data_IF_007448254729
#
_entry.id   IF_007448254729
#
_cell.length_a   1.000
_cell.length_b   1.000
_cell.length_c   1.000
_cell.angle_alpha   90.00
_cell.angle_beta   90.00
_cell.angle_gamma   90.00
#
_symmetry.space_group_name_H-M   'P 1'
#
loop_
_entity.id
_entity.type
_entity.pdbx_description
1 polymer ?
#
# COMPACT_ATOMS: atom_id res chain seq x y z
N UNK A 1 7.11 -14.46 -23.09
CA UNK A 1 6.63 -15.05 -21.89
C UNK A 1 6.68 -14.76 -20.34
N UNK A 2 5.74 -14.20 -19.91
CA UNK A 2 5.59 -13.78 -18.55
C UNK A 2 5.87 -14.63 -17.33
N UNK A 3 6.60 -14.18 -16.62
CA UNK A 3 7.01 -15.19 -15.50
C UNK A 3 5.50 -15.54 -14.46
N UNK A 4 4.59 -16.92 -14.69
CA UNK A 4 4.15 -17.23 -13.88
C UNK A 4 4.01 -17.14 -12.82
N UNK A 5 4.61 -16.33 -11.71
CA UNK A 5 4.70 -16.40 -10.30
C UNK A 5 3.50 -17.35 -9.43
N UNK A 6 4.49 -18.63 -8.69
CA UNK A 6 4.02 -19.64 -8.35
C UNK A 6 2.37 -19.33 -7.32
N UNK A 7 1.99 -20.20 -7.21
CA UNK A 7 0.11 -19.65 -6.37
C UNK A 7 0.56 -19.70 -4.67
N UNK A 8 1.16 -20.11 -4.30
CA UNK A 8 1.36 -20.65 -2.53
C UNK A 8 1.62 -19.14 -2.29
N UNK A 9 2.93 -18.38 -3.17
CA UNK A 9 3.39 -17.05 -2.33
C UNK A 9 2.43 -15.81 -2.13
N UNK A 10 1.66 -15.97 -3.05
CA UNK A 10 0.56 -14.83 -3.66
C UNK A 10 -0.02 -14.32 -1.60
N UNK A 11 -0.33 -15.62 -1.30
CA UNK A 11 -1.26 -15.33 0.02
C UNK A 11 -0.87 -15.73 1.21
N UNK A 12 0.37 -15.47 1.12
CA UNK A 12 1.17 -15.35 2.84
C UNK A 12 1.65 -14.34 2.85
N UNK A 13 0.54 -13.55 3.78
CA UNK A 13 0.81 -12.39 4.87
C UNK A 13 1.53 -12.86 5.80
N UNK A 14 2.68 -12.97 5.57
CA UNK A 14 3.44 -13.41 6.67
C UNK A 14 4.81 -12.40 7.11
N UNK A 15 5.73 -12.69 7.73
CA UNK A 15 6.84 -11.82 8.11
C UNK A 15 7.87 -11.93 6.76
N UNK A 16 8.53 -11.24 6.08
CA UNK A 16 9.05 -10.67 4.61
C UNK A 16 8.77 -11.01 3.61
N UNK A 17 7.46 -10.42 3.92
CA UNK A 17 6.37 -10.12 2.54
C UNK A 17 6.98 -9.50 1.60
N UNK A 18 6.96 -9.72 0.13
CA UNK A 18 7.90 -8.66 -0.66
C UNK A 18 6.65 -7.77 -1.27
N UNK A 19 7.52 -6.78 -1.29
CA UNK A 19 6.77 -5.29 -1.95
C UNK A 19 7.20 -4.81 -3.06
N UNK A 20 6.88 -3.89 -3.83
CA UNK A 20 7.10 -3.38 -4.62
C UNK A 20 7.82 -1.51 -4.12
N UNK A 21 8.71 -1.35 -4.65
CA UNK A 21 9.19 -0.14 -4.35
C UNK A 21 9.54 0.87 -5.53
N UNK A 22 9.09 1.96 -5.47
CA UNK A 22 9.37 3.16 -6.50
C UNK A 22 9.91 4.39 -6.10
N UNK A 23 10.80 5.16 -6.22
CA UNK A 23 11.14 6.25 -6.50
C UNK A 23 10.33 7.53 -7.13
N UNK A 24 9.33 8.47 -5.90
CA UNK A 24 8.75 9.49 -7.35
C UNK A 24 9.32 10.70 -6.50
N UNK A 25 9.66 11.86 -7.22
CA UNK A 25 9.21 12.51 -6.84
C UNK A 25 7.86 13.39 -6.55
N UNK A 26 7.69 13.89 -5.27
CA UNK A 26 6.53 14.49 -5.35
C UNK A 26 6.25 15.46 -4.50
N UNK A 27 5.65 17.71 -4.97
CA UNK A 27 6.20 18.38 -4.07
C UNK A 27 7.60 18.45 -4.34
N UNK A 28 7.99 18.63 -5.52
CA UNK A 28 10.01 18.52 -5.94
C UNK A 28 10.36 17.83 -4.86
N UNK A 29 9.95 16.45 -3.93
CA UNK A 29 11.13 15.65 -2.83
C UNK A 29 10.76 14.41 -3.74
N UNK A 30 12.32 13.84 -2.90
CA UNK A 30 12.17 11.79 -3.43
C UNK A 30 11.38 11.27 -2.72
N UNK A 31 10.61 10.41 -2.71
CA UNK A 31 9.72 9.99 -2.08
C UNK A 31 10.24 8.59 -2.41
N UNK A 32 10.30 7.46 -0.95
CA UNK A 32 10.55 5.74 -1.44
C UNK A 32 8.74 5.67 -1.36
N UNK A 33 7.95 5.39 -2.65
CA UNK A 33 6.52 4.85 -2.69
C UNK A 33 6.69 2.97 -2.59
N UNK A 34 6.00 2.26 -1.25
CA UNK A 34 6.12 1.21 -1.01
C UNK A 34 4.27 0.59 -1.64
N UNK A 35 4.48 0.05 -2.53
CA UNK A 35 3.26 -1.03 -2.54
C UNK A 35 2.91 -2.48 -2.97
N UNK A 36 2.25 -2.46 -3.00
CA UNK A 36 1.54 -4.57 -2.99
C UNK A 36 1.82 -4.70 -4.50
N UNK A 37 2.67 -5.88 -4.47
CA UNK A 37 3.09 -6.52 -5.46
C UNK A 37 2.05 -6.98 -6.00
N UNK A 38 1.95 -7.22 -8.00
CA UNK A 38 0.39 -7.99 -8.78
C UNK A 38 0.44 -9.18 -8.39
N UNK A 39 -0.31 -9.77 -8.12
CA UNK A 39 -0.95 -11.19 -7.74
C UNK A 39 -0.73 -11.27 -5.69
N UNK A 40 -0.28 -10.70 -4.97
CA UNK A 40 -0.67 -10.02 -3.84
C UNK A 40 -2.18 -10.70 -3.58
N UNK A 41 -2.41 -11.69 -2.97
CA UNK A 41 -3.91 -11.68 -2.44
C UNK A 41 -4.47 -10.96 -1.78
N UNK A 42 -4.87 -9.77 -1.80
CA UNK A 42 -5.42 -8.91 -0.99
C UNK A 42 -6.26 -7.57 -1.47
N UNK A 43 -7.86 -7.42 -1.16
CA UNK A 43 -9.07 -6.86 -1.22
C UNK A 43 -9.14 -5.92 -0.56
N UNK A 44 -9.05 -4.71 -0.80
CA UNK A 44 -9.60 -3.72 0.31
C UNK A 44 -10.52 -3.04 -0.76
N UNK A 45 -11.31 -2.42 0.53
CA UNK A 45 -12.35 -1.30 0.00
C UNK A 45 -12.63 0.38 0.52
N UNK A 46 -12.64 1.70 0.59
CA UNK A 46 -12.42 2.39 1.04
C UNK A 46 -14.20 3.10 0.90
N UNK A 47 -14.54 3.32 2.30
CA UNK A 47 -15.65 4.25 2.68
C UNK A 47 -15.60 5.44 3.31
N UNK A 48 -16.20 6.63 2.96
CA UNK A 48 -16.11 7.70 4.13
C UNK A 48 -17.55 7.96 4.45
N UNK A 49 -17.45 7.33 5.77
CA UNK A 49 -19.12 7.77 6.40
C UNK A 49 -18.97 8.18 7.91
N UNK A 50 -19.75 8.88 8.41
CA UNK A 50 -19.94 10.09 9.67
C UNK A 50 -18.73 10.56 9.82
N UNK A 51 -18.17 11.44 8.67
CA UNK A 51 -16.86 11.90 8.94
C UNK A 51 -15.75 11.24 8.75
N UNK A 52 -15.66 9.78 8.84
CA UNK A 52 -14.70 9.14 8.92
C UNK A 52 -14.24 8.25 7.77
N UNK A 53 -13.10 7.68 7.10
CA UNK A 53 -12.70 7.07 6.42
C UNK A 53 -12.57 5.83 7.18
N UNK A 54 -13.53 4.69 6.33
CA UNK A 54 -13.14 3.11 6.75
C UNK A 54 -11.97 2.60 5.45
N UNK A 55 -11.16 1.81 6.00
CA UNK A 55 -10.60 0.83 5.30
C UNK A 55 -11.45 -0.41 5.25
N UNK A 56 -11.71 -1.08 4.52
CA UNK A 56 -12.94 -2.29 4.56
C UNK A 56 -11.70 -3.49 3.83
N UNK A 57 -12.02 -4.65 4.70
CA UNK A 57 -11.17 -6.00 3.98
C UNK A 57 -12.10 -7.08 4.58
N UNK A 58 -11.74 -8.54 4.11
CA UNK A 58 -11.81 -9.62 4.58
C UNK A 58 -10.73 -9.62 5.89
N UNK A 59 -10.81 -11.05 6.47
CA UNK A 59 -9.89 -11.54 7.41
C UNK A 59 -8.09 -11.17 6.86
N UNK A 60 -7.97 -11.69 6.17
CA UNK A 60 -6.86 -12.02 5.48
C UNK A 60 -6.06 -10.66 4.81
N UNK A 61 -6.86 -9.78 4.10
CA UNK A 61 -6.36 -8.27 3.78
C UNK A 61 -6.42 -7.64 4.87
N UNK A 62 -7.25 -7.32 6.14
CA UNK A 62 -6.54 -7.15 7.49
C UNK A 62 -5.20 -7.82 8.03
N UNK A 63 -4.78 -8.81 7.92
CA UNK A 63 -3.36 -9.28 8.19
C UNK A 63 -2.25 -8.36 7.19
N UNK A 64 -2.70 -8.52 5.59
CA UNK A 64 -1.98 -7.85 5.14
C UNK A 64 -1.50 -5.94 5.53
N UNK A 65 -2.87 -5.82 5.68
CA UNK A 65 -2.34 -4.45 6.07
C UNK A 65 -1.94 -3.86 7.72
N UNK A 66 -2.58 -5.13 8.54
CA UNK A 66 -1.38 -4.84 10.12
C UNK A 66 0.50 -5.09 9.50
N UNK A 67 0.95 -5.74 8.80
CA UNK A 67 1.77 -6.06 8.17
C UNK A 67 2.26 -4.92 7.51
N UNK A 68 1.54 -4.54 6.31
CA UNK A 68 2.31 -2.94 6.29
C UNK A 68 1.95 -1.96 7.01
N UNK A 69 1.24 -1.58 7.69
CA UNK A 69 1.34 -1.03 8.86
C UNK A 69 2.88 -1.40 9.98
N UNK A 70 2.77 -2.31 10.36
CA UNK A 70 3.85 -2.79 11.37
C UNK A 70 5.35 -2.12 10.83
N UNK A 71 5.52 -2.79 9.39
CA UNK A 71 7.04 -2.45 8.68
C UNK A 71 7.28 -1.38 8.32
N UNK A 72 6.05 -0.16 8.41
CA UNK A 72 6.21 0.85 8.13
C UNK A 72 6.54 1.55 9.08
N UNK A 73 6.23 1.52 10.39
CA UNK A 73 6.23 1.71 11.76
C UNK A 73 7.40 1.45 12.27
N UNK A 74 8.20 0.04 12.00
CA UNK A 74 9.20 -0.68 12.30
C UNK A 74 10.52 -0.40 11.85
N UNK A 75 10.41 0.03 10.41
CA UNK A 75 11.12 0.32 9.62
C UNK A 75 11.07 1.32 9.00
N UNK A 76 10.76 2.48 9.85
CA UNK A 76 10.65 3.81 9.22
C UNK A 76 11.70 4.57 9.07
N UNK A 77 11.39 5.47 7.36
CA UNK A 77 12.66 6.05 7.03
C UNK A 77 12.03 6.94 6.77
N UNK A 78 12.59 8.20 6.42
CA UNK A 78 11.82 9.32 6.15
C UNK A 78 11.91 9.68 4.71
N UNK A 79 10.72 10.18 4.23
CA UNK A 79 10.51 9.83 3.00
C UNK A 79 9.37 9.03 1.87
N UNK A 80 9.39 7.46 3.40
CA UNK A 80 8.96 6.30 2.92
C UNK A 80 7.28 6.68 3.08
N UNK A 81 6.90 6.30 1.81
CA UNK A 81 5.11 6.23 2.20
C UNK A 81 4.61 4.46 1.33
N UNK A 82 3.26 4.24 2.34
CA UNK A 82 2.79 3.08 1.29
C UNK A 82 1.14 3.81 0.55
N UNK A 83 1.90 2.80 -0.80
CA UNK A 83 0.29 3.34 -1.22
C UNK A 83 -0.24 2.12 -1.53
N UNK A 84 -2.11 1.78 -1.47
CA UNK A 84 -2.77 0.51 -1.67
C UNK A 84 -3.73 1.27 -3.15
N UNK A 85 -3.47 0.65 -4.16
CA UNK A 85 -3.30 0.93 -5.36
C UNK A 85 -5.11 0.31 -6.46
N UNK A 86 -5.24 0.84 -7.65
CA UNK A 86 -6.79 0.60 -8.10
C UNK A 86 -6.85 -1.39 -8.25
N UNK A 87 -5.77 -1.92 -8.11
CA UNK A 87 -5.63 -3.37 -9.05
C UNK A 87 -5.86 -4.00 -7.36
N UNK A 88 -6.21 -3.71 -6.18
CA UNK A 88 -6.13 -4.16 -4.96
C UNK A 88 -7.62 -3.53 -4.13
N UNK A 89 -8.18 -2.84 -5.23
CA UNK A 89 -9.25 -1.91 -4.53
C UNK A 89 -10.88 -2.63 -5.62
N UNK A 90 -11.66 -2.73 -4.60
CA UNK A 90 -12.86 -3.07 -5.34
C UNK A 90 -13.77 -2.21 -4.66
N UNK A 91 -14.92 -2.00 -5.42
CA UNK A 91 -16.00 -1.32 -4.80
C UNK A 91 -16.52 -1.27 -3.48
N UNK A 92 -17.32 -0.46 -2.81
CA UNK A 92 -17.82 -0.76 -1.40
C UNK A 92 -18.68 -2.01 -1.30
N UNK A 93 -19.25 -2.83 -0.14
CA UNK A 93 -20.03 -3.95 -0.39
C UNK A 93 -21.29 -3.73 -0.24
N UNK A 94 -21.47 -2.02 0.01
CA UNK A 94 -22.66 -1.56 0.75
C UNK A 94 -23.65 -1.01 -0.77
N UNK A 95 -22.83 0.09 -0.75
CA UNK A 95 -23.60 0.96 -2.46
C UNK A 95 -22.87 0.60 -4.15
N UNK A 96 -22.11 -0.28 -3.84
CA UNK A 96 -21.10 -0.42 -4.83
C UNK A 96 -20.38 0.78 -5.69
N UNK A 97 -19.74 1.67 -4.56
CA UNK A 97 -18.98 2.62 -4.96
C UNK A 97 -17.50 2.61 -5.03
N UNK A 98 -17.16 2.84 -5.90
CA UNK A 98 -15.79 3.38 -6.62
C UNK A 98 -14.62 3.53 -4.70
N UNK A 99 -14.34 2.23 -4.78
CA UNK A 99 -13.15 3.13 -4.00
C UNK A 99 -11.95 3.95 -4.11
N UNK A 100 -11.55 4.53 -3.61
CA UNK A 100 -10.17 5.84 -3.47
C UNK A 100 -8.94 4.77 -3.11
N UNK A 101 -7.80 5.04 -3.56
CA UNK A 101 -6.64 5.21 -3.03
C UNK A 101 -6.17 5.23 -2.10
N UNK A 102 -5.55 4.14 -1.07
CA UNK A 102 -4.86 4.59 0.06
C UNK A 102 -3.87 4.81 0.32
N UNK A 103 -3.17 5.74 0.90
CA UNK A 103 -1.70 6.23 0.95
C UNK A 103 -2.21 6.41 3.11
N UNK A 104 -0.54 5.43 3.21
CA UNK A 104 -0.35 6.04 4.67
C UNK A 104 1.27 6.19 4.49
N UNK A 105 1.65 6.97 5.52
CA UNK A 105 2.15 7.99 5.84
C UNK A 105 2.24 8.47 7.43
N UNK A 106 4.11 8.11 7.43
CA UNK A 106 4.53 8.13 8.81
C UNK A 106 4.64 9.49 9.04
N UNK A 107 3.57 10.58 9.24
CA UNK A 107 3.96 11.99 9.37
C UNK A 107 4.75 12.42 10.58
N UNK A 108 5.63 11.69 11.51
CA UNK A 108 6.09 12.30 12.24
C UNK A 108 7.29 12.40 11.57
N UNK A 109 7.86 12.34 10.39
CA UNK A 109 9.02 12.27 9.74
C UNK A 109 9.44 11.92 8.24
N UNK A 110 7.88 11.96 7.84
CA UNK A 110 7.70 12.06 6.30
C UNK A 110 7.12 13.28 6.65
N UNK A 111 7.13 14.81 6.03
CA UNK A 111 6.21 15.63 5.63
C UNK A 111 5.56 15.09 3.98
N UNK A 112 4.09 15.20 4.16
CA UNK A 112 3.74 14.61 3.18
C UNK A 112 2.24 15.62 3.06
N UNK A 113 2.69 16.62 1.64
CA UNK A 113 1.62 18.21 2.01
C UNK A 113 0.36 17.74 0.86
N UNK A 114 -0.83 18.22 1.11
CA UNK A 114 -1.50 18.47 -0.28
C UNK A 114 -1.27 18.60 -1.59
N UNK A 115 0.35 19.24 -1.64
CA UNK A 115 0.99 19.38 -2.75
C UNK A 115 1.29 18.20 -3.29
N UNK A 116 1.89 17.14 -2.56
CA UNK A 116 2.50 16.13 -2.36
C UNK A 116 1.58 14.93 -2.76
N UNK A 117 0.31 15.08 -2.20
CA UNK A 117 -0.93 14.41 -2.34
C UNK A 117 -1.47 14.09 -3.73
N UNK A 118 -1.68 15.69 -4.20
CA UNK A 118 -2.29 15.65 -5.50
C UNK A 118 -1.11 15.66 -6.80
N UNK A 119 0.08 15.75 -6.88
CA UNK A 119 0.95 15.20 -7.44
C UNK A 119 1.32 13.35 -7.18
N UNK A 120 0.80 12.59 -5.90
CA UNK A 120 0.96 11.68 -6.21
C UNK A 120 -0.38 11.32 -7.01
N UNK A 121 -1.53 11.64 -6.64
CA UNK A 121 -3.00 11.16 -7.42
C UNK A 121 -2.64 11.38 -8.72
N UNK A 122 -1.85 12.44 -9.32
CA UNK A 122 -2.18 12.09 -10.87
C UNK A 122 -1.57 11.25 -11.70
N UNK A 123 -0.72 10.84 -10.65
CA UNK A 123 0.20 9.07 -11.30
C UNK A 123 -0.26 8.16 -11.09
N UNK A 124 -0.96 7.57 -10.37
CA UNK A 124 -2.42 6.77 -10.07
C UNK A 124 -3.03 6.29 -11.66
N UNK A 125 -3.60 5.40 -11.65
CA UNK A 125 -2.55 4.24 -11.04
C UNK A 125 -1.18 3.72 -11.22
N UNK A 126 -0.71 3.60 -10.27
CA UNK A 126 1.29 2.96 -10.27
C UNK A 126 1.67 2.37 -12.07
N UNK A 127 1.14 2.79 -12.93
CA UNK A 127 1.76 1.88 -14.05
C UNK A 127 3.24 1.78 -13.97
N UNK A 128 4.35 2.40 -14.01
CA UNK A 128 5.47 2.10 -13.99
C UNK A 128 6.22 1.20 -13.89
N UNK A 129 6.52 0.12 -14.62
CA UNK A 129 7.64 -0.94 -13.66
C UNK A 129 8.06 -0.18 -12.29
N UNK A 130 8.50 -1.23 -11.48
CA UNK A 130 8.86 -1.24 -9.57
C UNK A 130 10.40 -0.90 -10.26
N UNK A 131 11.18 0.13 -9.28
CA UNK A 131 12.65 0.03 -9.20
C UNK A 131 13.24 -0.96 -8.65
N UNK A 132 12.31 -1.99 -7.79
CA UNK A 132 12.83 -2.75 -7.43
C UNK A 132 11.71 -3.78 -6.48
N UNK A 133 12.16 -4.24 -5.54
CA UNK A 133 11.57 -5.07 -4.75
C UNK A 133 12.34 -5.28 -3.21
N UNK A 134 11.24 -5.00 -2.15
CA UNK A 134 11.80 -4.76 -0.36
C UNK A 134 11.60 -5.94 0.21
N UNK A 135 11.99 -6.79 0.82
CA UNK A 135 11.38 -7.70 1.59
C UNK A 135 11.43 -6.89 3.15
N UNK A 136 9.61 -7.02 3.09
CA UNK A 136 8.98 -6.27 4.16
C UNK A 136 9.05 -7.46 5.49
N UNK A 137 10.06 -6.51 6.92
CA UNK A 137 9.85 -7.43 8.08
C UNK A 137 9.16 -6.57 8.65
N UNK A 138 8.36 -7.60 9.50
CA UNK A 138 7.74 -7.26 10.84
C UNK A 138 7.93 -8.24 12.02
N UNK A 139 9.32 -7.85 12.55
CA UNK A 139 9.62 -8.48 13.57
C UNK A 139 8.69 -8.03 14.97
N UNK A 140 8.23 -9.09 15.08
CA UNK A 140 7.88 -9.11 16.78
C UNK A 140 6.21 -8.34 16.73
N UNK A 141 5.54 -8.29 15.50
CA UNK A 141 4.13 -8.29 14.69
C UNK A 141 3.36 -9.90 15.44
N UNK A 142 3.79 -11.16 15.50
CA UNK A 142 3.54 -12.40 15.85
C UNK A 142 4.06 -13.01 16.96
N UNK A 143 3.86 -11.83 17.88
CA UNK A 143 4.59 -12.10 19.18
C UNK A 143 3.43 -11.43 20.78
#
# INVERSE_FOLDING_TARGET
>A
MPAVQRPSRAHDARDGMKLHRRTLRLDGRAHTVIGLRPGTAARFSTNHYHDVWHVLSDQHGARVLARLLWGLAYQSRPGTLLVIDRPFLCPTPFDADPADPIVVVPSWHTPFTARAARDLARRLPLSRPPDGTVRWRTHGLDR
#
